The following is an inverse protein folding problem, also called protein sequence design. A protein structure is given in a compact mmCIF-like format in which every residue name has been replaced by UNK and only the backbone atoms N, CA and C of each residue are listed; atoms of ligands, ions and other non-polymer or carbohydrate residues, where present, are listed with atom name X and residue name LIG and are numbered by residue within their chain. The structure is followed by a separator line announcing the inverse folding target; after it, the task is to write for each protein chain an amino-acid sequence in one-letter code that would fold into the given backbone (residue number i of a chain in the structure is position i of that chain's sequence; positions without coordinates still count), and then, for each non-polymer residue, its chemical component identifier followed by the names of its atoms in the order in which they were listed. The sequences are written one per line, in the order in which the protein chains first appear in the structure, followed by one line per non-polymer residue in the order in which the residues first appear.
data_IF_323408888662
#
_entry.id   IF_323408888662
#
_cell.length_a   1.000
_cell.length_b   1.000
_cell.length_c   1.000
_cell.angle_alpha   90.00
_cell.angle_beta   90.00
_cell.angle_gamma   90.00
#
_symmetry.space_group_name_H-M   'P 1'
#
loop_
_entity.id
_entity.type
_entity.pdbx_description
1 polymer ?
#
# COMPACT_ATOMS: atom_id res chain seq x y z
N UNK A 1 -49.15 -7.11 -40.95
CA UNK A 1 -48.52 -6.31 -39.70
C UNK A 1 -46.97 -7.88 -39.95
N UNK A 2 -45.90 -7.18 -40.59
CA UNK A 2 -44.67 -7.19 -41.01
C UNK A 2 -43.67 -7.64 -40.21
N UNK A 3 -43.35 -8.62 -39.26
CA UNK A 3 -42.41 -8.75 -38.15
C UNK A 3 -40.90 -8.20 -38.83
N UNK A 4 -40.67 -7.13 -38.45
CA UNK A 4 -39.63 -6.38 -38.32
C UNK A 4 -38.68 -7.29 -37.77
N UNK A 5 -37.74 -7.43 -38.60
CA UNK A 5 -36.34 -8.82 -38.18
C UNK A 5 -35.66 -7.84 -37.98
N UNK A 6 -35.10 -7.19 -36.66
CA UNK A 6 -33.92 -6.43 -35.89
C UNK A 6 -32.54 -7.45 -36.41
N UNK A 7 -31.78 -7.12 -37.27
CA UNK A 7 -30.97 -7.69 -37.25
C UNK A 7 -29.83 -7.44 -36.33
N UNK A 8 -29.54 -8.17 -35.11
CA UNK A 8 -28.73 -7.97 -34.12
C UNK A 8 -27.22 -7.98 -34.77
N UNK A 9 -26.69 -6.69 -34.27
CA UNK A 9 -25.23 -6.63 -34.75
C UNK A 9 -24.59 -7.00 -33.88
N UNK A 10 -23.45 -8.02 -34.47
CA UNK A 10 -22.62 -8.74 -33.40
C UNK A 10 -21.63 -7.80 -33.13
N UNK A 11 -21.06 -6.99 -32.40
CA UNK A 11 -19.98 -5.91 -32.34
C UNK A 11 -18.66 -7.02 -31.51
N UNK A 12 -19.04 -8.03 -31.46
CA UNK A 12 -17.49 -8.71 -30.67
C UNK A 12 -16.13 -8.64 -31.18
N UNK A 13 -16.49 -8.77 -32.89
CA UNK A 13 -14.98 -8.37 -33.44
C UNK A 13 -14.29 -7.09 -33.61
N UNK A 14 -15.51 -5.90 -32.71
CA UNK A 14 -14.61 -4.59 -32.85
C UNK A 14 -14.35 -4.55 -31.71
N UNK A 15 -14.94 -4.98 -30.75
CA UNK A 15 -14.46 -5.29 -29.08
C UNK A 15 -13.10 -5.47 -28.91
N UNK A 16 -12.98 -7.28 -30.08
CA UNK A 16 -11.35 -7.71 -29.58
C UNK A 16 -10.61 -6.45 -30.48
N UNK A 17 -10.81 -5.79 -31.70
CA UNK A 17 -10.14 -5.19 -32.07
C UNK A 17 -9.62 -3.56 -31.56
N UNK A 18 -10.59 -3.33 -30.65
CA UNK A 18 -10.02 -2.13 -29.53
C UNK A 18 -9.26 -3.04 -28.49
N UNK A 19 -9.40 -4.08 -28.16
CA UNK A 19 -8.56 -4.57 -26.74
C UNK A 19 -7.12 -4.58 -27.21
N UNK A 20 -6.78 -5.08 -28.70
CA UNK A 20 -5.70 -5.76 -29.29
C UNK A 20 -4.38 -4.48 -28.84
N UNK A 21 -4.70 -3.02 -29.09
CA UNK A 21 -3.37 -2.75 -28.48
C UNK A 21 -2.92 -2.76 -26.69
N UNK A 22 -4.19 -2.40 -25.88
CA UNK A 22 -3.79 -3.01 -24.62
C UNK A 22 -3.74 -4.45 -24.43
N UNK A 23 -3.69 -5.32 -25.18
CA UNK A 23 -3.44 -7.00 -25.12
C UNK A 23 -1.94 -6.50 -25.25
N UNK A 24 -1.62 -6.28 -26.60
CA UNK A 24 0.01 -5.69 -26.79
C UNK A 24 0.53 -5.40 -25.61
N UNK A 25 0.44 -4.26 -25.68
CA UNK A 25 0.98 -3.56 -24.78
C UNK A 25 1.41 -4.33 -22.87
N UNK A 26 0.28 -5.06 -22.57
CA UNK A 26 0.22 -5.44 -21.25
C UNK A 26 1.16 -7.06 -21.75
N UNK A 27 1.11 -7.90 -22.73
CA UNK A 27 1.70 -8.90 -23.16
C UNK A 27 3.33 -8.90 -22.64
N UNK A 28 3.79 -7.18 -23.88
CA UNK A 28 5.02 -6.91 -24.04
C UNK A 28 5.69 -6.47 -22.63
N UNK A 29 4.79 -5.86 -21.92
CA UNK A 29 5.78 -4.94 -21.02
C UNK A 29 5.52 -6.11 -19.21
N UNK A 30 4.54 -6.43 -19.13
CA UNK A 30 4.34 -6.97 -18.25
C UNK A 30 4.20 -8.83 -17.97
N UNK A 31 3.86 -9.40 -19.38
CA UNK A 31 3.81 -10.82 -19.11
C UNK A 31 4.91 -11.29 -19.46
N UNK A 32 5.33 -11.01 -20.45
CA UNK A 32 6.85 -11.58 -20.52
C UNK A 32 8.10 -10.90 -19.90
N UNK A 33 8.09 -10.00 -19.28
CA UNK A 33 9.45 -9.75 -17.57
C UNK A 33 8.79 -10.46 -16.73
N UNK A 34 7.23 -10.90 -16.42
CA UNK A 34 6.81 -11.66 -15.33
C UNK A 34 7.38 -13.23 -15.32
N UNK A 35 7.24 -13.96 -16.66
CA UNK A 35 7.33 -15.37 -16.87
C UNK A 35 9.08 -14.99 -17.07
N UNK A 36 9.77 -14.06 -17.57
CA UNK A 36 11.25 -13.81 -17.46
C UNK A 36 11.66 -13.66 -15.98
N UNK A 37 10.95 -13.31 -14.86
CA UNK A 37 11.37 -13.17 -13.58
C UNK A 37 11.62 -14.67 -12.84
N UNK A 38 10.15 -15.29 -13.36
CA UNK A 38 9.81 -16.65 -12.30
C UNK A 38 10.71 -17.39 -13.14
N UNK A 39 11.14 -17.67 -14.92
CA UNK A 39 12.34 -18.53 -15.36
C UNK A 39 13.47 -18.50 -14.59
N UNK A 40 13.97 -17.19 -14.35
CA UNK A 40 15.26 -16.55 -14.05
C UNK A 40 15.49 -17.32 -12.45
N UNK A 41 14.75 -17.53 -11.60
CA UNK A 41 14.11 -17.48 -10.35
C UNK A 41 15.00 -19.13 -10.11
N UNK A 42 15.16 -19.91 -11.42
CA UNK A 42 15.74 -21.73 -10.74
C UNK A 42 17.26 -21.20 -11.94
N UNK A 43 17.83 -20.08 -12.15
CA UNK A 43 18.96 -20.03 -12.50
C UNK A 43 19.97 -19.34 -11.30
N UNK A 44 21.35 -20.08 -11.50
CA UNK A 44 21.85 -19.19 -10.76
C UNK A 44 22.70 -18.26 -11.29
N UNK A 45 22.45 -16.79 -11.57
CA UNK A 45 23.08 -15.88 -12.37
C UNK A 45 23.31 -14.94 -11.41
N UNK A 46 24.60 -14.49 -11.25
CA UNK A 46 25.25 -13.53 -10.26
C UNK A 46 26.20 -13.01 -10.51
N UNK A 47 26.94 -11.30 -10.61
CA UNK A 47 28.29 -11.26 -10.62
C UNK A 47 28.93 -11.28 -9.81
N UNK A 48 30.06 -12.27 -9.67
CA UNK A 48 31.03 -12.38 -8.46
C UNK A 48 32.56 -11.23 -8.81
N UNK A 49 32.44 -10.28 -8.70
CA UNK A 49 33.61 -9.16 -8.75
C UNK A 49 33.30 -8.10 -10.47
N UNK A 50 34.23 -8.69 -11.40
CA UNK A 50 33.91 -8.11 -12.83
C UNK A 50 33.38 -9.50 -13.87
N UNK A 51 33.05 -10.72 -13.15
CA UNK A 51 33.03 -12.05 -13.95
C UNK A 51 31.77 -12.25 -14.07
N UNK A 52 30.86 -12.70 -14.63
CA UNK A 52 29.23 -13.14 -14.43
C UNK A 52 29.64 -14.52 -14.18
N UNK A 53 28.74 -15.36 -13.38
CA UNK A 53 28.38 -16.71 -13.04
C UNK A 53 27.46 -16.56 -13.50
N UNK A 54 26.88 -17.55 -14.37
CA UNK A 54 25.89 -18.45 -15.10
C UNK A 54 25.27 -17.11 -16.30
N UNK A 55 24.03 -17.62 -16.75
CA UNK A 55 22.59 -18.06 -16.03
C UNK A 55 22.98 -20.08 -15.77
N UNK A 56 23.20 -20.96 -14.89
CA UNK A 56 23.40 -21.97 -15.00
C UNK A 56 21.92 -22.56 -13.92
N UNK A 57 21.07 -23.59 -14.53
CA UNK A 57 20.17 -23.98 -13.82
C UNK A 57 20.59 -24.96 -12.25
N UNK A 58 19.75 -24.53 -11.53
CA UNK A 58 20.09 -24.62 -10.17
C UNK A 58 18.64 -25.05 -9.76
N UNK A 59 17.78 -25.48 -10.37
CA UNK A 59 16.21 -25.45 -9.85
C UNK A 59 15.75 -24.77 -8.50
N UNK A 60 15.32 -25.50 -7.20
CA UNK A 60 14.85 -24.62 -6.27
C UNK A 60 16.31 -24.20 -5.17
N UNK A 61 17.37 -24.18 -5.96
CA UNK A 61 18.57 -24.32 -4.81
C UNK A 61 18.63 -22.36 -4.30
N UNK A 62 18.19 -21.91 -5.21
CA UNK A 62 17.90 -20.24 -4.84
C UNK A 62 16.83 -20.18 -3.55
N UNK A 63 15.44 -21.17 -3.79
CA UNK A 63 14.18 -20.66 -3.04
C UNK A 63 14.96 -21.54 -1.61
N UNK A 64 15.60 -22.54 -1.74
CA UNK A 64 15.98 -23.10 -0.53
C UNK A 64 17.20 -22.25 -0.02
N UNK A 65 18.15 -21.73 -0.28
CA UNK A 65 19.22 -20.71 0.18
C UNK A 65 17.91 -19.56 0.85
N UNK A 66 16.98 -19.16 0.25
CA UNK A 66 16.60 -17.59 0.87
C UNK A 66 15.28 -17.52 1.94
N UNK A 67 14.95 -18.91 1.89
CA UNK A 67 14.25 -19.87 3.47
C UNK A 67 15.37 -20.24 4.44
N UNK A 68 16.69 -20.78 4.30
CA UNK A 68 17.81 -21.00 5.03
C UNK A 68 18.18 -19.85 5.61
N UNK A 69 18.81 -18.33 5.10
CA UNK A 69 19.41 -17.31 5.63
C UNK A 69 18.62 -16.71 6.63
N UNK A 70 17.44 -17.29 7.07
CA UNK A 70 16.71 -16.25 7.56
C UNK A 70 16.06 -15.29 7.87
N UNK A 71 16.89 -14.62 7.02
CA UNK A 71 16.47 -12.83 6.61
C UNK A 71 15.11 -12.58 5.89
N UNK A 72 14.57 -13.45 5.36
CA UNK A 72 13.45 -13.36 4.45
C UNK A 72 12.25 -13.12 5.71
N UNK A 73 12.65 -13.98 7.36
CA UNK A 73 11.25 -13.56 7.87
C UNK A 73 11.54 -12.85 8.91
N UNK A 74 12.73 -12.03 8.84
CA UNK A 74 13.06 -10.83 9.53
C UNK A 74 12.55 -9.67 9.02
N UNK A 75 12.72 -9.72 7.53
CA UNK A 75 12.43 -9.04 7.07
C UNK A 75 10.61 -9.14 6.34
N UNK A 76 10.20 -9.94 6.50
CA UNK A 76 8.72 -10.23 6.23
C UNK A 76 8.40 -9.99 7.50
N UNK A 77 8.48 -9.95 8.89
CA UNK A 77 7.67 -9.53 9.90
C UNK A 77 7.77 -7.52 10.21
N UNK A 78 8.91 -7.33 9.74
CA UNK A 78 9.29 -5.63 9.71
C UNK A 78 8.29 -5.15 8.75
N UNK A 79 7.85 -5.70 7.41
CA UNK A 79 7.13 -5.27 6.21
C UNK A 79 5.78 -5.01 7.18
N UNK A 80 5.45 -6.25 7.19
CA UNK A 80 3.80 -6.28 8.58
C UNK A 80 3.51 -5.54 9.42
N UNK A 81 4.96 -5.55 10.72
CA UNK A 81 4.95 -3.98 11.02
C UNK A 81 4.43 -2.83 10.73
N UNK A 82 5.69 -2.57 9.53
CA UNK A 82 5.75 -1.16 9.65
C UNK A 82 4.12 -0.83 8.42
N UNK A 83 3.53 -1.83 7.34
CA UNK A 83 2.48 -1.77 7.26
C UNK A 83 0.99 -2.00 8.29
N UNK A 84 1.00 -2.19 9.25
CA UNK A 84 0.34 -2.39 10.39
C UNK A 84 0.24 -0.72 10.84
N UNK A 85 1.48 -0.02 11.24
CA UNK A 85 1.68 0.68 12.11
C UNK A 85 1.33 1.92 11.61
N UNK A 86 1.57 1.57 9.88
CA UNK A 86 0.92 3.28 9.10
C UNK A 86 -0.83 2.97 8.93
N UNK A 87 -1.30 1.85 8.53
CA UNK A 87 -2.34 1.34 7.89
C UNK A 87 -3.75 1.67 9.16
N UNK A 88 -3.71 1.35 10.31
CA UNK A 88 -4.51 1.35 11.52
C UNK A 88 -4.63 3.05 11.66
N UNK A 89 -3.58 3.78 11.96
CA UNK A 89 -4.05 5.34 12.05
C UNK A 89 -4.80 5.68 10.59
N UNK A 90 -4.67 5.60 9.78
CA UNK A 90 -4.98 5.83 8.19
C UNK A 90 -5.98 5.34 7.93
N UNK A 91 -6.23 4.34 8.34
CA UNK A 91 -7.72 4.18 8.24
C UNK A 91 -9.02 4.85 9.07
N UNK A 92 -8.50 4.77 10.66
CA UNK A 92 -9.20 5.41 11.40
C UNK A 92 -9.63 7.02 11.15
N UNK A 93 -8.14 7.88 10.79
CA UNK A 93 -8.15 8.92 10.19
C UNK A 93 -9.40 9.02 9.16
N UNK A 94 -8.98 8.66 8.14
CA UNK A 94 -9.87 8.40 6.50
C UNK A 94 -10.98 8.27 7.06
N UNK A 95 -11.45 6.91 7.67
CA UNK A 95 -12.98 7.16 8.34
C UNK A 95 -13.62 7.99 8.27
N UNK A 96 -12.84 8.66 9.86
CA UNK A 96 -13.53 10.06 10.77
C UNK A 96 -13.93 11.17 10.02
N UNK A 97 -12.71 11.75 9.06
CA UNK A 97 -12.87 12.48 8.12
C UNK A 97 -14.13 12.13 6.71
N UNK A 98 -13.86 10.64 6.19
CA UNK A 98 -14.76 10.83 5.45
C UNK A 98 -16.33 11.03 5.52
N UNK A 99 -16.64 10.31 7.02
CA UNK A 99 -17.76 10.72 7.58
C UNK A 99 -18.11 12.09 7.55
N UNK A 100 -17.52 13.11 7.93
CA UNK A 100 -17.11 14.20 8.65
C UNK A 100 -17.61 15.14 6.93
N UNK A 101 -16.92 14.54 5.99
CA UNK A 101 -17.00 15.33 4.94
C UNK A 101 -18.04 15.12 4.07
N UNK A 102 -19.00 13.79 4.68
CA UNK A 102 -20.10 13.48 3.54
C UNK A 102 -21.07 13.72 4.18
N UNK A 103 -21.30 13.62 5.65
CA UNK A 103 -22.60 14.27 5.76
C UNK A 103 -23.21 15.86 5.53
N UNK A 104 -24.28 15.30 4.92
CA UNK A 104 -25.14 16.24 4.42
C UNK A 104 -25.57 17.18 5.54
N UNK A 105 -26.19 16.78 7.00
CA UNK A 105 -26.67 17.51 8.11
C UNK A 105 -25.76 18.76 8.51
N UNK A 106 -24.00 18.02 9.06
CA UNK A 106 -22.70 18.87 9.23
C UNK A 106 -22.90 20.33 8.30
N UNK A 107 -23.15 19.96 7.43
CA UNK A 107 -23.09 21.73 6.03
C UNK A 107 -21.62 22.20 6.59
N UNK A 108 -20.78 21.44 6.09
CA UNK A 108 -19.12 22.17 6.96
C UNK A 108 -18.82 23.25 5.75
N UNK A 109 -18.69 24.21 6.40
CA UNK A 109 -18.14 25.61 5.39
C UNK A 109 -16.99 25.11 5.08
N UNK A 110 -16.39 25.53 3.65
CA UNK A 110 -15.08 24.90 2.86
C UNK A 110 -14.55 23.84 2.74
N UNK A 111 -15.63 22.54 2.54
CA UNK A 111 -15.53 21.69 2.86
C UNK A 111 -14.48 21.38 1.58
N UNK A 112 -14.53 21.89 0.18
CA UNK A 112 -13.80 22.05 -1.07
C UNK A 112 -12.29 21.86 -0.24
N UNK A 113 -12.13 23.69 0.15
CA UNK A 113 -10.71 23.55 0.34
C UNK A 113 -9.82 22.41 1.94
N UNK A 114 -10.84 21.93 2.90
CA UNK A 114 -10.37 20.62 3.45
C UNK A 114 -9.91 19.82 2.70
N UNK A 115 -10.34 19.56 1.74
CA UNK A 115 -10.59 18.17 1.43
C UNK A 115 -9.24 18.18 0.48
N UNK A 116 -8.95 19.23 -0.30
CA UNK A 116 -7.80 19.74 -1.36
C UNK A 116 -6.57 19.50 -0.19
N UNK A 117 -6.81 20.47 0.89
CA UNK A 117 -5.27 20.32 2.08
C UNK A 117 -5.19 18.63 2.42
N UNK A 118 -6.04 17.87 2.73
CA UNK A 118 -5.77 16.49 3.46
C UNK A 118 -5.29 15.79 2.19
N UNK A 119 -5.67 15.93 0.94
CA UNK A 119 -4.67 15.08 -0.32
C UNK A 119 -3.62 15.90 -1.30
N UNK A 120 -3.55 16.95 -0.35
CA UNK A 120 -2.35 17.57 -0.81
C UNK A 120 -0.87 16.83 -0.80
N UNK A 121 -0.61 16.02 0.58
CA UNK A 121 0.55 15.11 1.03
C UNK A 121 0.65 13.89 0.17
N UNK A 122 -0.40 13.25 -0.32
CA UNK A 122 -0.48 12.66 -1.88
C UNK A 122 0.49 12.95 -2.91
N UNK A 123 0.33 13.81 -3.64
CA UNK A 123 0.78 14.70 -4.21
C UNK A 123 2.60 14.74 -3.95
N UNK A 124 2.42 14.91 -3.18
CA UNK A 124 4.23 14.92 -2.87
C UNK A 124 5.20 13.91 -2.93
N UNK A 125 5.93 13.85 -4.20
CA UNK A 125 6.92 12.27 -3.93
C UNK A 125 7.64 11.88 -2.90
N UNK A 126 7.30 11.22 -2.65
CA UNK A 126 7.86 10.21 -1.49
C UNK A 126 9.30 10.35 -1.13
N UNK A 127 10.02 10.47 -1.88
CA UNK A 127 11.68 10.67 -2.06
C UNK A 127 11.90 12.21 -1.70
N UNK A 128 11.04 13.01 -2.10
CA UNK A 128 10.95 14.71 -1.25
C UNK A 128 10.65 14.64 0.38
N UNK A 129 9.49 13.78 0.38
CA UNK A 129 8.91 13.94 1.70
C UNK A 129 9.38 13.38 2.46
N UNK A 130 10.45 12.02 2.26
CA UNK A 130 11.39 11.61 3.26
C UNK A 130 12.29 12.36 3.30
N UNK A 131 13.03 13.32 2.34
CA UNK A 131 14.55 13.44 2.45
C UNK A 131 14.00 14.63 3.25
N UNK A 132 12.76 15.66 3.11
CA UNK A 132 12.15 16.75 4.52
C UNK A 132 12.25 16.23 5.83
N UNK A 133 11.59 14.98 6.06
CA UNK A 133 11.59 14.63 7.22
C UNK A 133 13.09 14.00 8.12
N UNK A 134 13.87 13.48 7.17
CA UNK A 134 15.09 13.17 7.37
C UNK A 134 15.90 14.29 7.80
N UNK A 135 15.65 15.58 7.46
CA UNK A 135 16.55 16.89 7.60
C UNK A 135 15.98 17.52 9.18
N UNK A 136 14.29 17.20 9.29
CA UNK A 136 13.81 17.72 10.24
C UNK A 136 13.79 16.73 11.56
N UNK A 137 14.41 15.54 11.12
CA UNK A 137 14.39 14.69 12.29
C UNK A 137 15.67 14.03 12.39
N UNK A 138 16.90 14.52 12.39
CA UNK A 138 17.97 14.62 12.42
C UNK A 138 18.55 14.84 13.67
N UNK A 139 19.40 14.42 14.33
CA UNK A 139 20.41 14.39 14.98
C UNK A 139 20.43 16.43 15.39
N UNK A 140 20.75 17.18 14.71
CA UNK A 140 21.20 18.65 14.54
C UNK A 140 19.64 19.71 13.87
N UNK A 141 18.73 18.12 13.66
CA UNK A 141 17.67 19.22 13.25
C UNK A 141 16.67 19.96 14.11
N UNK A 142 15.84 20.76 13.32
CA UNK A 142 14.71 21.65 13.43
C UNK A 142 13.73 21.19 14.80
N UNK A 143 13.10 19.94 14.53
CA UNK A 143 12.50 19.52 15.97
C UNK A 143 12.94 19.30 17.19
N UNK A 144 14.98 18.61 17.04
CA UNK A 144 15.82 18.98 18.02
C UNK A 144 15.68 20.28 18.99
N UNK A 145 16.13 20.81 17.94
CA UNK A 145 16.15 22.31 18.93
C UNK A 145 15.03 22.61 18.97
N UNK A 146 13.58 22.32 18.11
CA UNK A 146 12.35 22.93 19.28
C UNK A 146 12.53 22.30 20.69
N UNK A 147 12.39 21.08 20.82
CA UNK A 147 12.37 20.17 21.87
C UNK A 147 13.39 20.78 22.99
N UNK A 148 14.49 20.97 22.41
CA UNK A 148 15.43 22.00 23.36
C UNK A 148 15.26 23.17 23.65
N UNK A 149 14.68 23.75 23.20
CA UNK A 149 14.33 25.18 23.40
C UNK A 149 13.10 25.42 24.62
N UNK A 150 11.93 24.49 24.62
CA UNK A 150 10.91 24.18 25.07
C UNK A 150 11.15 23.50 26.17
N UNK A 151 12.51 23.33 26.61
CA UNK A 151 13.19 22.19 27.43
C UNK A 151 12.05 20.64 27.87
N UNK A 152 12.03 20.27 27.01
CA UNK A 152 11.34 18.63 26.56
C UNK A 152 12.53 17.96 26.57
N UNK A 153 13.76 18.39 25.77
CA UNK A 153 14.72 17.18 26.22
C UNK A 153 15.84 18.07 26.59
N UNK A 154 17.02 17.70 27.08
CA UNK A 154 18.43 17.81 27.44
C UNK A 154 19.18 17.71 26.28
N UNK A 155 19.33 16.75 25.77
CA UNK A 155 20.01 16.22 24.76
C UNK A 155 19.31 16.24 23.45
N UNK A 156 20.09 16.39 22.28
CA UNK A 156 19.45 15.97 20.98
C UNK A 156 18.95 14.23 21.22
N UNK A 157 17.82 14.15 20.20
CA UNK A 157 17.38 12.90 20.66
C UNK A 157 17.59 12.28 19.49
N UNK A 158 17.84 10.86 19.65
CA UNK A 158 18.47 10.40 18.31
C UNK A 158 17.11 9.48 17.44
N UNK A 159 16.36 9.81 17.10
CA UNK A 159 14.96 9.58 16.13
C UNK A 159 15.26 8.09 15.11
N UNK A 160 16.65 8.50 14.31
CA UNK A 160 16.68 7.72 13.22
C UNK A 160 17.35 6.66 13.92
N UNK A 161 18.27 6.71 15.09
CA UNK A 161 19.20 5.55 15.82
C UNK A 161 18.30 4.42 16.56
N UNK A 162 17.41 4.48 16.84
CA UNK A 162 16.23 3.88 17.87
C UNK A 162 15.21 3.30 16.72
N UNK A 163 15.04 2.06 16.97
CA UNK A 163 14.26 1.34 15.95
C UNK A 163 12.84 1.62 16.15
N UNK A 164 12.54 2.05 17.23
CA UNK A 164 10.67 2.27 17.35
C UNK A 164 10.51 3.73 16.92
N UNK A 165 11.17 4.70 16.69
CA UNK A 165 11.46 5.92 16.51
C UNK A 165 11.50 5.57 15.17
N UNK A 166 12.44 5.18 14.37
CA UNK A 166 12.82 4.99 13.22
C UNK A 166 11.65 4.13 12.30
N UNK A 167 11.24 3.49 13.42
CA UNK A 167 9.59 2.51 12.60
C UNK A 167 8.65 3.98 12.68
N UNK A 168 8.39 4.39 13.90
CA UNK A 168 7.39 5.42 13.99
C UNK A 168 7.20 6.80 12.83
N UNK A 169 8.35 7.06 12.66
CA UNK A 169 8.46 8.05 11.28
C UNK A 169 8.21 7.77 10.08
N UNK A 170 8.66 6.16 9.84
CA UNK A 170 8.39 5.85 8.64
C UNK A 170 6.64 5.75 8.45
N UNK A 171 6.15 4.93 9.45
CA UNK A 171 4.54 4.69 9.71
C UNK A 171 3.95 6.49 9.96
N UNK A 172 4.04 7.12 10.35
CA UNK A 172 3.87 8.45 9.86
C UNK A 172 3.41 9.04 8.83
N UNK A 173 4.59 8.79 7.81
CA UNK A 173 5.23 9.80 6.75
C UNK A 173 4.04 8.86 5.73
N UNK A 174 3.81 7.39 5.76
CA UNK A 174 3.27 6.55 5.04
C UNK A 174 1.83 7.33 5.39
N UNK A 175 1.18 7.14 6.59
CA UNK A 175 0.31 7.71 6.77
C UNK A 175 -0.40 8.81 6.63
N UNK A 176 0.55 9.64 6.64
CA UNK A 176 0.19 11.47 6.06
C UNK A 176 -0.12 11.01 4.77
N UNK A 177 1.11 10.51 3.37
CA UNK A 177 0.87 10.10 2.41
C UNK A 177 -0.31 9.47 1.72
N UNK A 178 -1.30 8.38 2.24
CA UNK A 178 -2.19 7.91 1.81
C UNK A 178 -3.44 8.02 2.79
N UNK A 179 -3.04 9.06 3.81
CA UNK A 179 -4.68 9.08 4.59
C UNK A 179 -5.66 9.55 3.71
N UNK A 180 -5.04 10.88 2.95
CA UNK A 180 -6.10 11.86 1.72
C UNK A 180 -6.62 11.51 0.71
N UNK A 181 -5.99 10.16 0.24
CA UNK A 181 -6.33 9.28 -0.94
C UNK A 181 -7.96 8.52 -0.46
N UNK A 182 -7.31 7.50 0.71
CA UNK A 182 -8.31 6.79 1.36
C UNK A 182 -9.27 7.54 1.83
N UNK A 183 -9.35 8.77 2.32
CA UNK A 183 -10.30 9.47 2.92
C UNK A 183 -11.09 9.69 1.60
N UNK A 184 -10.75 10.21 0.66
CA UNK A 184 -11.67 10.16 -0.83
C UNK A 184 -12.00 9.62 -0.93
N UNK A 185 -12.25 7.82 -0.94
CA UNK A 185 -12.22 7.25 -1.48
C UNK A 185 -13.11 6.56 -0.48
N UNK A 186 -13.24 6.70 0.36
CA UNK A 186 -14.47 6.08 1.79
C UNK A 186 -15.49 7.14 1.58
N UNK A 187 -15.02 8.42 1.07
CA UNK A 187 -15.79 9.78 1.19
C UNK A 187 -16.93 9.58 0.03
N UNK A 188 -16.67 9.09 -0.94
CA UNK A 188 -16.97 8.89 -2.22
C UNK A 188 -17.98 7.41 -2.04
N UNK A 189 -17.67 6.55 -1.18
CA UNK A 189 -18.98 5.31 -1.13
C UNK A 189 -19.65 6.00 -0.46
N UNK A 190 -19.45 6.69 0.93
CA UNK A 190 -20.40 6.97 1.76
C UNK A 190 -21.68 8.02 0.98
N UNK A 191 -20.96 8.89 0.07
CA UNK A 191 -21.82 9.80 -0.84
C UNK A 191 -23.07 8.89 -1.69
N UNK A 192 -22.10 7.31 -2.18
CA UNK A 192 -23.11 6.46 -2.91
C UNK A 192 -23.86 5.84 -2.13
N UNK A 193 -24.35 6.23 -0.59
CA UNK A 193 -25.40 5.40 -0.05
C UNK A 193 -26.53 6.25 -0.19
N UNK A 194 -27.85 5.72 -0.31
CA UNK A 194 -28.79 5.99 -0.39
C UNK A 194 -29.67 6.95 0.62
N UNK A 195 -29.62 7.64 0.81
CA UNK A 195 -29.87 9.00 1.28
C UNK A 195 -31.24 8.81 1.79
N UNK A 196 -31.96 7.96 1.38
CA UNK A 196 -33.60 7.48 2.21
C UNK A 196 -33.69 6.78 3.31
N UNK A 197 -31.96 6.14 3.52
CA UNK A 197 -31.42 5.28 4.31
C UNK A 197 -31.59 5.95 5.98
N UNK A 198 -30.54 7.11 5.34
CA UNK A 198 -30.46 8.06 6.69
C UNK A 198 -31.74 9.05 7.27
N UNK A 199 -32.61 9.25 6.30
CA UNK A 199 -34.24 9.86 6.47
C UNK A 199 -34.85 8.89 7.73
N UNK A 200 -34.77 7.75 7.23
CA UNK A 200 -35.35 6.75 7.91
C UNK A 200 -35.16 6.47 9.27
N UNK A 201 -33.55 6.89 9.35
CA UNK A 201 -33.02 6.58 10.71
C UNK A 201 -33.20 7.96 11.44
N UNK A 202 -33.23 8.87 11.01
CA UNK A 202 -33.18 9.92 11.23
C UNK A 202 -34.70 10.20 12.08
N UNK A 203 -35.72 9.74 11.48
CA UNK A 203 -37.17 9.19 11.84
C UNK A 203 -37.58 8.56 13.04
N UNK A 204 -36.52 7.35 13.18
CA UNK A 204 -36.48 5.91 13.97
C UNK A 204 -35.90 6.97 15.38
N UNK A 205 -35.35 8.16 15.06
CA UNK A 205 -34.80 8.71 16.22
C UNK A 205 -33.43 8.16 16.35
N UNK A 206 -32.80 7.44 15.44
CA UNK A 206 -31.40 6.77 15.38
C UNK A 206 -30.40 7.92 15.89
N UNK A 207 -29.43 8.04 16.76
CA UNK A 207 -27.68 8.68 16.86
C UNK A 207 -26.73 8.34 15.77
N UNK A 208 -26.39 9.47 15.49
CA UNK A 208 -25.46 10.07 14.52
C UNK A 208 -23.96 8.14 14.69
N UNK A 209 -23.99 8.17 15.73
CA UNK A 209 -23.24 7.15 16.31
C UNK A 209 -24.01 5.21 15.95
N UNK A 210 -25.10 5.57 16.00
CA UNK A 210 -25.70 4.52 15.58
C UNK A 210 -26.02 4.27 13.88
N UNK A 211 -26.34 5.35 13.31
CA UNK A 211 -25.95 5.66 11.96
C UNK A 211 -25.01 5.31 11.16
N UNK A 212 -24.02 5.29 11.84
CA UNK A 212 -22.48 5.21 11.42
C UNK A 212 -22.14 3.81 11.81
N UNK A 213 -22.45 2.83 12.63
CA UNK A 213 -22.24 1.88 13.09
C UNK A 213 -23.20 0.83 12.44
N UNK A 214 -24.10 1.00 12.19
CA UNK A 214 -25.21 0.00 11.75
C UNK A 214 -25.53 0.27 10.19
N UNK A 215 -25.38 1.72 9.54
CA UNK A 215 -25.80 1.71 8.52
C UNK A 215 -24.61 2.11 7.23
N UNK A 216 -24.35 3.22 7.86
CA UNK A 216 -22.66 3.35 6.86
C UNK A 216 -21.33 2.11 7.00
N UNK A 217 -21.40 1.99 7.70
CA UNK A 217 -19.90 0.76 7.94
C UNK A 217 -20.20 -0.23 7.24
N UNK A 218 -21.57 -0.97 7.81
CA UNK A 218 -22.08 -2.31 7.05
C UNK A 218 -21.78 -2.27 5.14
N UNK A 219 -22.47 -0.80 5.01
CA UNK A 219 -22.72 -0.15 3.40
C UNK A 219 -21.55 -0.30 2.72
N UNK A 220 -20.73 0.52 3.56
CA UNK A 220 -19.37 0.58 3.17
C UNK A 220 -18.48 -0.37 3.11
N UNK A 221 -18.79 -1.28 3.47
CA UNK A 221 -18.16 -2.78 3.63
C UNK A 221 -17.44 -3.18 2.12
N UNK A 222 -18.03 -3.10 1.32
CA UNK A 222 -17.14 -3.33 -0.41
C UNK A 222 -15.96 -2.47 -0.66
N UNK A 223 -16.09 -1.10 -0.21
CA UNK A 223 -15.21 -0.31 -0.63
C UNK A 223 -13.44 -0.68 0.74
N UNK A 224 -14.30 -0.77 1.93
CA UNK A 224 -13.61 -1.08 3.03
C UNK A 224 -12.54 -3.06 2.33
N UNK A 225 -13.07 -3.66 1.94
CA UNK A 225 -12.38 -4.93 1.42
C UNK A 225 -11.18 -4.47 0.55
N UNK A 226 -11.78 -3.25 -0.41
CA UNK A 226 -10.84 -2.65 -1.57
C UNK A 226 -9.73 -2.17 -1.25
N UNK A 227 -9.59 -1.28 -0.07
CA UNK A 227 -9.02 -0.46 0.94
C UNK A 227 -8.09 -1.13 1.66
N UNK A 228 -8.48 -2.19 2.26
CA UNK A 228 -7.56 -2.77 3.10
C UNK A 228 -6.92 -4.19 1.80
N UNK A 229 -7.04 -4.63 0.90
CA UNK A 229 -6.54 -5.15 0.39
C UNK A 229 -5.25 -4.43 -0.66
N UNK A 230 -5.46 -3.23 -1.04
CA UNK A 230 -5.29 -2.07 -1.75
C UNK A 230 -4.25 -1.59 -1.00
N UNK A 231 -4.13 -1.40 0.34
CA UNK A 231 -3.10 -0.58 1.16
C UNK A 231 -2.20 -1.84 1.79
N UNK A 232 -2.93 -3.71 1.92
CA UNK A 232 -1.71 -4.40 1.92
C UNK A 232 -0.86 -4.92 1.03
N UNK A 233 -0.93 -4.39 -0.45
CA UNK A 233 -0.57 -4.67 -1.90
C UNK A 233 0.85 -3.60 -1.62
N UNK A 234 0.18 -2.38 -1.52
CA UNK A 234 0.92 -1.08 -0.92
C UNK A 234 1.86 -1.11 0.19
N UNK A 235 1.40 -1.48 1.04
CA UNK A 235 2.25 -2.30 2.44
C UNK A 235 3.62 -3.20 2.43
N UNK A 236 3.47 -4.36 1.36
CA UNK A 236 4.46 -5.34 0.94
C UNK A 236 5.01 -4.85 -0.41
N UNK A 237 4.69 -3.76 -0.36
CA UNK A 237 5.94 -2.94 -1.46
C UNK A 237 6.64 -1.86 -1.00
N UNK A 238 6.33 -1.48 0.01
CA UNK A 238 6.94 -0.56 1.14
C UNK A 238 8.52 -0.28 1.00
N UNK A 239 8.75 0.57 0.27
CA UNK A 239 10.94 0.87 -0.58
C UNK A 239 10.87 2.52 -0.03
N UNK A 240 10.19 3.45 -0.93
CA UNK A 240 10.96 4.75 -0.79
C UNK A 240 11.34 5.04 0.60
N UNK A 241 10.26 5.52 1.19
CA UNK A 241 10.34 5.86 2.65
C UNK A 241 11.39 5.52 3.74
N UNK A 242 11.42 3.81 3.59
CA UNK A 242 12.60 3.19 4.86
C UNK A 242 13.41 3.65 3.61
N UNK A 243 13.73 3.52 2.47
CA UNK A 243 14.94 3.40 1.75
C UNK A 243 15.56 4.27 2.05
N UNK A 244 15.15 5.80 1.57
CA UNK A 244 15.59 7.14 2.03
C UNK A 244 15.76 7.51 3.63
N UNK A 245 15.36 7.19 4.24
CA UNK A 245 15.16 7.57 6.18
C UNK A 245 16.49 6.89 6.33
N UNK A 246 16.40 5.51 6.16
CA UNK A 246 17.88 4.86 6.23
C UNK A 246 18.84 4.86 5.55
N UNK A 247 19.41 5.76 4.61
CA UNK A 247 20.13 5.41 3.36
C UNK A 247 19.98 3.75 2.85
N UNK A 248 18.72 3.22 2.57
CA UNK A 248 18.94 1.91 2.14
C UNK A 248 19.49 0.93 3.05
N UNK A 249 20.21 1.15 4.24
CA UNK A 249 20.70 0.30 5.45
C UNK A 249 19.45 -0.80 5.87
N UNK A 250 18.52 0.14 5.85
CA UNK A 250 17.55 -0.72 7.26
C UNK A 250 17.88 -0.26 8.13
N UNK A 251 18.79 0.40 9.09
CA UNK A 251 18.85 0.79 10.28
C UNK A 251 17.68 1.47 11.37
N UNK A 252 17.77 1.05 12.74
CA UNK A 252 19.35 0.86 13.25
C UNK A 252 18.66 -1.36 13.46
N UNK A 253 19.69 -1.70 12.96
CA UNK A 253 19.85 -3.03 13.17
C UNK A 253 18.87 -4.45 12.17
N UNK A 254 18.70 -3.14 10.87
CA UNK A 254 18.03 -3.65 10.05
C UNK A 254 16.40 -3.62 10.25
N UNK A 255 15.80 -3.05 11.52
CA UNK A 255 14.87 -3.27 11.98
C UNK A 255 13.66 -1.98 10.87
N UNK A 256 13.89 -1.52 10.25
CA UNK A 256 13.37 -0.99 9.12
C UNK A 256 13.44 -1.79 7.62
N UNK A 257 13.70 -2.51 7.63
CA UNK A 257 14.45 -3.27 6.27
C UNK A 257 13.16 -4.21 6.05
N UNK A 258 12.87 -3.51 4.56
CA UNK A 258 11.73 -4.40 4.25
C UNK A 258 11.90 -5.22 2.60
N UNK A 259 10.77 -5.94 2.57
CA UNK A 259 11.21 -7.41 1.78
C UNK A 259 11.76 -6.31 0.16
N UNK A 260 11.06 -5.67 -0.31
CA UNK A 260 11.47 -4.72 -1.75
C UNK A 260 12.75 -3.83 -1.87
N UNK A 261 13.37 -3.51 -0.26
CA UNK A 261 14.41 -3.28 -0.11
C UNK A 261 15.36 -4.27 -0.06
N UNK A 262 15.15 -5.63 0.06
CA UNK A 262 15.98 -7.06 0.52
C UNK A 262 16.04 -7.38 -0.96
N UNK A 263 15.33 -7.53 -1.52
CA UNK A 263 14.58 -7.57 -3.38
C UNK A 263 16.05 -6.54 -3.94
N UNK A 264 15.64 -5.23 -4.06
CA UNK A 264 16.49 -4.10 -4.31
C UNK A 264 18.09 -4.31 -4.40
N UNK A 265 18.02 -4.66 -3.30
CA UNK A 265 20.00 -5.22 -3.01
C UNK A 265 19.99 -6.32 -3.26
N UNK A 266 19.41 -7.18 -3.54
CA UNK A 266 20.02 -8.65 -4.85
C UNK A 266 20.20 -7.93 -6.40
N UNK A 267 19.05 -7.15 -6.95
CA UNK A 267 19.35 -6.44 -7.76
C UNK A 267 20.59 -5.66 -7.82
N UNK A 268 20.99 -4.91 -7.16
CA UNK A 268 22.06 -3.57 -7.11
C UNK A 268 23.49 -4.07 -7.13
N UNK A 269 22.99 -5.71 -6.50
CA UNK A 269 24.35 -6.58 -6.58
C UNK A 269 24.25 -7.44 -7.58
N UNK A 270 23.59 -7.24 -9.09
CA UNK A 270 23.61 -7.87 -9.63
C UNK A 270 22.95 -9.66 -9.83
N UNK A 271 22.68 -10.14 -8.55
CA UNK A 271 22.06 -11.55 -8.13
C UNK A 271 20.45 -11.60 -8.86
N UNK A 272 20.65 -11.84 -10.52
CA UNK A 272 19.20 -11.93 -10.57
C UNK A 272 18.47 -13.41 -10.31
N UNK A 273 19.23 -14.37 -10.09
CA UNK A 273 18.55 -15.42 -9.75
C UNK A 273 18.00 -15.27 -8.19
N UNK A 274 18.71 -14.88 -7.38
CA UNK A 274 18.55 -14.57 -5.91
C UNK A 274 17.12 -13.77 -5.97
N UNK A 275 17.11 -12.65 -6.78
CA UNK A 275 15.75 -11.45 -7.06
C UNK A 275 15.19 -12.18 -7.34
N UNK A 276 15.00 -13.31 -8.74
CA UNK A 276 13.90 -13.76 -8.60
C UNK A 276 13.03 -14.05 -8.17
N UNK A 277 14.23 -15.08 -7.44
CA UNK A 277 13.10 -16.17 -6.57
C UNK A 277 12.30 -15.26 -5.06
N UNK A 278 13.36 -14.19 -4.58
CA UNK A 278 12.73 -13.26 -3.92
C UNK A 278 11.57 -12.63 -4.64
N UNK A 279 11.25 -12.20 -5.35
CA UNK A 279 10.19 -11.40 -6.58
C UNK A 279 9.19 -12.78 -6.23
N UNK A 280 9.11 -14.17 -6.87
CA UNK A 280 8.33 -15.08 -7.12
C UNK A 280 7.64 -15.46 -5.73
N UNK A 281 8.50 -14.79 -4.57
CA UNK A 281 7.68 -15.53 -2.91
C UNK A 281 7.03 -14.39 -2.88
N UNK A 282 7.81 -13.21 -3.11
CA UNK A 282 6.55 -11.81 -2.97
C UNK A 282 5.01 -12.33 -3.44
N UNK A 283 5.12 -12.27 -4.83
CA UNK A 283 4.59 -12.47 -5.33
C UNK A 283 3.20 -13.63 -4.54
N UNK A 284 3.77 -14.91 -4.30
CA UNK A 284 3.15 -15.51 -3.56
C UNK A 284 2.29 -15.50 -2.14
N UNK A 285 3.29 -14.30 -1.46
CA UNK A 285 3.05 -14.22 -0.27
C UNK A 285 1.39 -13.05 -0.17
N UNK A 286 1.71 -12.03 -1.28
CA UNK A 286 1.06 -11.32 -1.52
C UNK A 286 -0.25 -11.56 -2.27
N UNK A 287 -0.07 -12.60 -2.94
CA UNK A 287 -1.69 -13.26 -3.56
C UNK A 287 -2.67 -13.70 -2.60
N UNK A 288 -1.57 -14.90 -1.78
CA UNK A 288 -2.32 -15.88 -0.43
C UNK A 288 -2.80 -14.60 0.51
N UNK A 289 -1.90 -13.50 1.14
CA UNK A 289 -2.50 -12.92 2.00
C UNK A 289 -4.10 -11.76 1.13
N UNK A 290 -3.96 -11.68 0.00
CA UNK A 290 -4.81 -10.37 -0.35
C UNK A 290 -5.95 -11.48 -0.77
N UNK A 291 -6.09 -13.01 -1.52
CA UNK A 291 -7.01 -14.23 -0.91
C UNK A 291 -7.49 -14.49 0.40
N UNK A 292 -6.53 -14.52 1.37
CA UNK A 292 -7.41 -14.22 2.79
C UNK A 292 -8.27 -13.25 3.40
N UNK A 293 -7.60 -11.86 2.84
CA UNK A 293 -8.39 -11.14 3.51
C UNK A 293 -9.55 -10.76 2.63
N UNK A 294 -9.90 -10.98 1.51
CA UNK A 294 -11.04 -10.96 0.47
C UNK A 294 -12.06 -12.36 1.02
N UNK A 295 -11.50 -13.22 1.10
CA UNK A 295 -11.92 -14.70 1.77
C UNK A 295 -12.86 -14.22 3.43
N UNK A 296 -12.16 -13.55 4.50
CA UNK A 296 -12.51 -13.11 5.61
C UNK A 296 -13.68 -12.00 5.50
N UNK A 297 -13.42 -11.10 4.69
CA UNK A 297 -14.12 -9.79 4.50
C UNK A 297 -15.47 -9.84 3.29
N UNK A 298 -15.04 -10.85 2.65
CA UNK A 298 -16.16 -11.17 1.50
C UNK A 298 -17.28 -11.87 1.79
N UNK A 299 -17.16 -13.21 2.46
CA UNK A 299 -17.92 -14.24 3.26
C UNK A 299 -19.45 -13.86 3.89
N UNK A 300 -19.94 -12.91 4.08
CA UNK A 300 -21.31 -12.32 4.56
C UNK A 300 -22.05 -12.41 3.47
N UNK A 301 -22.18 -12.23 2.15
CA UNK A 301 -23.15 -12.07 1.29
C UNK A 301 -23.85 -13.78 0.85
N UNK A 302 -23.60 -14.56 1.65
CA UNK A 302 -24.55 -15.74 1.64
C UNK A 302 -25.61 -16.35 2.98
N UNK A 303 -25.54 -15.29 3.28
CA UNK A 303 -26.47 -15.41 4.62
C UNK A 303 -27.54 -14.30 4.54
N UNK A 304 -28.29 -14.08 3.57
CA UNK A 304 -29.37 -13.35 3.87
C UNK A 304 -30.04 -13.70 1.80
#
# INVERSE_FOLDING_TARGET
MKKSSGKVVRYNKWGYIFLIPFIVVYVIFQLIPLISTIYNSFFENYMSGLTQVGPNFVGLANYKKLFSDGDIWIYTKNTMLLWIMCFIPQIILSLVLGAWFSDVCLRLKGTRFFKTVVYLPNLIMASAFSMLFFTLFSDGGPINSMLMQIGFIDTPYKFLSNAGSARGLIALMNCLMWFGNTTILLMAGMMGIDTSLFEAAEVDGATSSQVFWQITLPLLRPILVYVVITSLIGGLQLFDVPQILTNGTGDPMRSTMTLIMFLNKHLYSKNYGMAGALSVVLFIITGILSLVVFKITGNDKRKG
#
